data_IF_603983546821
#
_entry.id   IF_603983546821
#
_cell.length_a   1.000
_cell.length_b   1.000
_cell.length_c   1.000
_cell.angle_alpha   90.00
_cell.angle_beta   90.00
_cell.angle_gamma   90.00
#
_symmetry.space_group_name_H-M   'P 1'
#
loop_
_entity.id
_entity.type
_entity.pdbx_description
1 polymer ?
#
# COMPACT_ATOMS: atom_id res chain seq x y z
N UNK A 1 29.29 21.57 -12.51
CA UNK A 1 29.32 20.46 -11.64
C UNK A 1 28.94 19.54 -13.21
N UNK A 2 29.51 18.28 -13.04
CA UNK A 2 29.73 17.16 -14.05
C UNK A 2 29.05 15.64 -13.03
N UNK A 3 28.02 14.63 -13.98
CA UNK A 3 27.65 13.70 -13.38
C UNK A 3 28.53 12.66 -12.95
N UNK A 4 29.50 12.89 -13.97
CA UNK A 4 30.63 11.63 -13.51
C UNK A 4 31.86 12.13 -12.06
N UNK A 5 31.67 13.57 -12.37
CA UNK A 5 32.33 13.61 -10.81
C UNK A 5 31.16 13.25 -9.13
N UNK A 6 30.01 13.26 -9.24
CA UNK A 6 29.19 12.93 -8.61
C UNK A 6 29.25 11.74 -8.19
N UNK A 7 29.00 10.92 -9.37
CA UNK A 7 28.98 9.26 -9.56
C UNK A 7 30.46 8.76 -8.92
N UNK A 8 31.52 9.06 -9.25
CA UNK A 8 32.66 9.01 -8.49
C UNK A 8 32.67 9.12 -7.13
N UNK A 9 32.39 10.15 -6.87
CA UNK A 9 32.40 10.55 -5.32
C UNK A 9 31.66 9.66 -4.63
N UNK A 10 30.21 9.30 -5.11
CA UNK A 10 29.31 8.52 -4.21
C UNK A 10 29.71 7.12 -4.24
N UNK A 11 30.47 6.73 -5.55
CA UNK A 11 30.99 5.16 -5.75
C UNK A 11 32.07 4.74 -4.81
N UNK A 12 32.84 6.18 -4.48
CA UNK A 12 34.14 5.97 -3.69
C UNK A 12 33.66 6.58 -1.97
N UNK A 13 32.53 6.12 -1.94
CA UNK A 13 31.74 6.36 -0.98
C UNK A 13 31.77 7.54 -0.10
N UNK A 14 31.95 8.69 -0.79
CA UNK A 14 31.67 9.59 -0.70
C UNK A 14 30.26 10.55 0.31
N UNK A 15 30.06 11.93 0.59
CA UNK A 15 28.86 12.31 1.24
C UNK A 15 28.01 13.18 0.14
N UNK A 16 27.12 12.90 -0.82
CA UNK A 16 26.77 13.88 -1.23
C UNK A 16 26.25 15.23 -0.88
N UNK A 17 26.27 16.42 -1.32
CA UNK A 17 25.72 17.71 -1.02
C UNK A 17 24.15 18.10 -1.91
N UNK A 18 23.33 18.60 -1.40
CA UNK A 18 22.14 19.14 -1.96
C UNK A 18 22.01 19.74 -3.21
N UNK A 19 23.63 20.52 -3.56
CA UNK A 19 23.70 20.91 -4.69
C UNK A 19 23.93 19.65 -6.07
N UNK A 20 25.04 18.62 -5.88
CA UNK A 20 24.96 17.49 -6.29
C UNK A 20 23.70 16.87 -7.13
N UNK A 21 22.61 16.36 -5.96
CA UNK A 21 21.63 15.85 -5.64
C UNK A 21 20.70 16.32 -6.43
N UNK A 22 20.13 17.46 -6.21
CA UNK A 22 19.59 18.76 -7.23
C UNK A 22 19.91 18.75 -8.75
N UNK A 23 21.12 19.01 -8.62
CA UNK A 23 21.91 18.80 -10.51
C UNK A 23 21.74 17.44 -10.99
N UNK A 24 21.69 16.40 -10.19
CA UNK A 24 21.49 14.99 -10.65
C UNK A 24 19.80 15.22 -10.69
N UNK A 25 19.08 15.32 -9.98
CA UNK A 25 17.76 14.63 -10.05
C UNK A 25 17.07 15.78 -10.99
N UNK A 26 16.93 17.16 -10.66
CA UNK A 26 16.86 18.48 -11.86
C UNK A 26 17.31 17.94 -12.92
N UNK A 27 18.27 17.48 -13.10
CA UNK A 27 18.94 17.05 -14.97
C UNK A 27 18.68 16.05 -14.91
N UNK A 28 18.06 14.85 -14.82
CA UNK A 28 17.25 13.83 -15.11
C UNK A 28 15.69 14.07 -15.46
N UNK A 29 15.40 14.93 -14.51
CA UNK A 29 13.83 15.66 -15.01
C UNK A 29 14.18 16.18 -16.13
N UNK A 30 14.65 17.68 -16.27
CA UNK A 30 14.94 18.31 -17.81
C UNK A 30 15.08 17.29 -18.26
N UNK A 31 16.06 15.91 -18.57
CA UNK A 31 16.24 15.11 -19.77
C UNK A 31 18.42 15.85 -20.06
N UNK A 32 18.86 16.36 -19.31
CA UNK A 32 20.16 16.92 -19.37
C UNK A 32 21.04 15.68 -19.23
N UNK A 33 20.18 14.76 -17.90
CA UNK A 33 21.06 13.83 -17.62
C UNK A 33 20.48 12.35 -18.05
N UNK A 34 21.46 11.51 -18.89
CA UNK A 34 21.09 10.45 -19.07
C UNK A 34 20.94 9.06 -18.51
N UNK A 35 20.02 8.06 -18.85
CA UNK A 35 19.65 7.42 -18.18
C UNK A 35 20.82 6.23 -17.38
N UNK A 36 22.00 6.44 -18.33
CA UNK A 36 22.92 5.54 -18.33
C UNK A 36 23.91 6.14 -17.09
N UNK A 37 23.83 7.71 -17.38
CA UNK A 37 24.53 8.57 -15.58
C UNK A 37 23.71 8.03 -14.46
N UNK A 38 22.33 8.28 -14.56
CA UNK A 38 21.45 8.25 -13.45
C UNK A 38 21.36 6.31 -12.93
N UNK A 39 21.60 5.50 -13.94
CA UNK A 39 21.49 3.89 -13.26
C UNK A 39 22.91 3.83 -12.90
N UNK A 40 23.91 4.51 -13.03
CA UNK A 40 25.15 4.86 -12.46
C UNK A 40 25.02 5.01 -11.14
N UNK A 41 24.53 6.27 -10.74
CA UNK A 41 24.61 7.07 -9.76
C UNK A 41 23.62 5.85 -8.41
N UNK A 42 22.35 5.71 -9.22
CA UNK A 42 21.13 4.88 -8.74
C UNK A 42 22.08 3.05 -7.60
N UNK A 43 22.89 2.71 -8.74
CA UNK A 43 23.92 1.69 -8.58
C UNK A 43 24.80 2.16 -7.49
N UNK A 44 25.28 2.80 -7.63
CA UNK A 44 26.58 3.74 -6.61
C UNK A 44 25.93 3.54 -5.49
N UNK A 45 24.36 4.38 -5.17
CA UNK A 45 23.75 4.27 -4.15
C UNK A 45 23.04 3.32 -3.73
N UNK A 46 22.94 2.29 -4.27
CA UNK A 46 22.26 1.17 -3.89
C UNK A 46 23.09 0.09 -3.45
N UNK A 47 25.28 0.44 -3.53
CA UNK A 47 25.92 -0.65 -2.94
C UNK A 47 26.52 0.48 -1.75
N UNK A 48 26.49 1.75 -1.38
CA UNK A 48 27.07 2.11 -0.71
C UNK A 48 26.23 3.04 0.35
N UNK A 49 25.00 2.90 -0.20
CA UNK A 49 24.14 3.64 0.66
C UNK A 49 23.98 5.03 0.59
N UNK A 50 23.22 5.86 1.68
CA UNK A 50 22.99 7.54 2.01
C UNK A 50 22.67 7.38 3.76
N UNK A 51 23.67 8.29 3.65
CA UNK A 51 23.21 9.30 5.13
C UNK A 51 21.73 9.69 5.05
N UNK A 52 20.90 9.32 6.43
CA UNK A 52 19.39 10.03 6.92
C UNK A 52 19.77 11.69 5.96
N UNK A 53 21.02 12.32 6.13
CA UNK A 53 21.07 13.86 5.48
C UNK A 53 20.51 13.68 4.58
N UNK A 54 21.43 12.76 3.15
CA UNK A 54 21.29 12.63 2.13
C UNK A 54 19.89 12.24 1.57
N UNK A 55 19.39 11.73 2.03
CA UNK A 55 18.25 11.10 1.82
C UNK A 55 16.98 11.63 2.26
N UNK A 56 16.99 12.47 2.88
CA UNK A 56 16.06 13.83 3.45
C UNK A 56 16.19 14.87 2.39
N UNK A 57 17.63 14.80 1.87
CA UNK A 57 17.71 16.06 0.82
C UNK A 57 17.74 15.87 -0.74
N UNK A 58 17.19 14.65 -0.81
CA UNK A 58 17.05 13.67 -2.54
C UNK A 58 15.49 13.25 -1.66
N UNK A 59 14.53 13.59 -1.07
CA UNK A 59 13.42 13.36 -0.64
C UNK A 59 12.51 15.03 -0.96
N UNK A 60 13.55 15.57 -0.71
CA UNK A 60 13.44 16.67 -0.28
C UNK A 60 12.97 17.50 -2.28
N UNK A 61 14.01 17.66 -2.89
CA UNK A 61 14.40 17.71 -4.14
C UNK A 61 13.29 17.13 -4.82
N UNK A 62 13.22 15.69 -4.42
CA UNK A 62 12.15 14.77 -5.51
C UNK A 62 10.98 15.27 -5.05
N UNK A 63 10.59 15.86 -4.19
CA UNK A 63 8.85 16.40 -3.69
C UNK A 63 8.93 17.63 -4.36
N UNK A 64 9.91 18.35 -4.70
CA UNK A 64 9.60 19.77 -5.42
C UNK A 64 9.87 19.78 -6.65
N UNK A 65 10.68 18.50 -7.39
CA UNK A 65 10.60 18.39 -8.71
C UNK A 65 8.70 17.95 -9.86
N UNK A 66 7.93 18.98 -9.10
CA UNK A 66 6.75 18.29 -9.42
C UNK A 66 5.77 19.62 -8.64
N UNK A 67 4.56 19.79 -8.95
CA UNK A 67 3.87 20.36 -8.10
C UNK A 67 3.13 19.60 -6.64
N UNK A 68 3.52 20.91 -5.79
CA UNK A 68 3.33 20.46 -4.53
C UNK A 68 1.44 20.84 -4.00
N UNK A 69 0.60 20.17 -3.54
CA UNK A 69 -0.74 20.10 -3.40
C UNK A 69 -0.70 21.30 -2.20
N UNK A 70 -1.71 22.42 -2.33
CA UNK A 70 -1.85 22.90 -1.19
C UNK A 70 -3.36 23.01 -0.79
N UNK A 71 -3.31 22.08 0.47
CA UNK A 71 -4.69 21.14 1.22
C UNK A 71 -5.32 22.87 1.84
N UNK A 72 -4.93 23.71 2.25
CA UNK A 72 -5.17 25.04 3.42
C UNK A 72 -6.68 25.25 3.00
N UNK A 73 -7.34 24.93 2.01
CA UNK A 73 -8.79 25.14 1.58
C UNK A 73 -9.44 24.37 2.25
N UNK A 74 -9.19 22.87 2.47
CA UNK A 74 -9.66 21.55 3.59
C UNK A 74 -9.58 22.20 4.53
N UNK A 75 -10.73 22.37 5.23
CA UNK A 75 -10.83 22.98 6.60
C UNK A 75 -10.44 21.38 7.84
N UNK A 76 -9.89 21.66 8.80
CA UNK A 76 -9.06 20.90 9.82
C UNK A 76 -8.01 20.19 9.66
N UNK A 77 -8.08 19.02 10.34
CA UNK A 77 -6.47 18.07 9.97
C UNK A 77 -6.50 16.96 9.14
N UNK A 78 -5.80 16.80 8.38
CA UNK A 78 -5.71 16.12 7.10
C UNK A 78 -4.70 15.21 7.70
N UNK A 79 -5.19 13.71 7.30
CA UNK A 79 -4.39 12.74 7.42
C UNK A 79 -4.30 12.02 6.12
N UNK A 80 -2.94 11.56 6.12
CA UNK A 80 -3.13 9.97 4.86
C UNK A 80 -2.45 8.90 5.33
N UNK A 81 -2.91 7.85 4.87
CA UNK A 81 -2.25 6.52 5.35
C UNK A 81 -1.07 6.13 4.28
N UNK A 82 0.21 5.63 4.53
CA UNK A 82 0.89 4.70 2.82
C UNK A 82 1.05 3.15 3.35
N UNK A 83 1.23 2.62 2.31
CA UNK A 83 1.33 1.52 3.00
C UNK A 83 2.36 0.59 1.68
N UNK A 84 3.47 0.02 2.19
CA UNK A 84 4.79 -0.57 1.30
C UNK A 84 4.24 -1.39 0.51
N UNK A 85 3.19 -1.60 0.56
CA UNK A 85 2.28 -2.98 -0.44
C UNK A 85 2.43 -4.41 -0.14
N UNK A 86 1.61 -5.16 -0.19
CA UNK A 86 1.31 -6.23 0.24
C UNK A 86 0.05 -7.34 -0.95
N UNK A 87 -0.01 -7.97 -0.51
CA UNK A 87 -1.25 -9.05 -1.12
C UNK A 87 -2.38 -8.97 -0.25
N UNK A 88 -3.59 -8.58 -0.88
CA UNK A 88 -4.81 -8.53 0.19
C UNK A 88 -4.57 -7.10 0.67
N UNK A 89 -3.89 -6.21 0.54
CA UNK A 89 -3.60 -4.70 1.08
C UNK A 89 -4.83 -4.01 0.51
N UNK A 90 -6.09 -4.47 1.50
CA UNK A 90 -7.28 -3.32 1.05
C UNK A 90 -7.59 -2.16 2.57
N UNK A 91 -6.37 -2.38 3.36
CA UNK A 91 -6.41 -1.22 4.35
C UNK A 91 -7.10 -0.13 3.79
N UNK A 92 -6.99 0.75 2.87
CA UNK A 92 -7.05 1.62 2.59
C UNK A 92 -8.50 2.39 2.51
N UNK A 93 -9.32 1.02 2.05
CA UNK A 93 -10.88 1.06 1.74
C UNK A 93 -11.66 0.86 3.33
N UNK A 94 -10.94 0.62 4.21
CA UNK A 94 -11.71 0.13 5.53
C UNK A 94 -10.74 1.47 6.41
N UNK A 95 -9.75 1.45 6.63
CA UNK A 95 -9.21 2.87 7.58
C UNK A 95 -9.35 4.27 7.14
N UNK A 96 -9.60 4.82 5.98
CA UNK A 96 -10.12 5.81 5.33
C UNK A 96 -11.27 6.33 5.89
N UNK A 97 -12.29 5.86 5.31
CA UNK A 97 -13.83 5.97 6.21
C UNK A 97 -14.19 6.23 7.49
N UNK A 98 -12.95 4.72 8.32
CA UNK A 98 -13.01 5.26 9.90
C UNK A 98 -12.61 6.33 10.58
N UNK A 99 -11.64 6.79 9.93
CA UNK A 99 -11.28 8.27 10.39
C UNK A 99 -11.68 9.43 9.74
N UNK A 100 -11.93 9.24 8.48
CA UNK A 100 -12.88 10.47 8.12
C UNK A 100 -14.45 10.28 8.90
N UNK A 101 -14.97 9.09 9.68
CA UNK A 101 -16.52 9.31 10.21
C UNK A 101 -15.95 9.46 12.02
N UNK A 102 -14.69 9.50 12.20
CA UNK A 102 -14.44 10.40 13.66
C UNK A 102 -13.94 11.92 12.92
N UNK A 103 -14.21 12.12 12.09
CA UNK A 103 -14.55 13.73 11.59
C UNK A 103 -12.37 13.96 11.24
N UNK A 104 -11.61 13.22 11.19
CA UNK A 104 -10.41 13.66 10.84
C UNK A 104 -10.52 13.92 9.19
N UNK A 105 -9.83 14.73 8.06
CA UNK A 105 -9.96 14.49 6.97
C UNK A 105 -9.33 13.55 6.04
N UNK A 106 -9.88 13.20 4.96
CA UNK A 106 -8.97 12.08 4.31
C UNK A 106 -8.69 13.02 2.57
N UNK A 107 -7.76 13.53 2.32
CA UNK A 107 -7.91 14.26 1.08
C UNK A 107 -6.55 13.22 0.53
N UNK A 108 -6.82 12.05 0.18
CA UNK A 108 -5.60 10.75 -0.34
C UNK A 108 -5.71 10.62 -2.10
N UNK A 109 -4.05 10.77 -2.28
CA UNK A 109 -3.86 10.86 -3.24
C UNK A 109 -3.06 9.15 -3.37
N UNK A 110 -3.50 7.71 -4.57
CA UNK A 110 -3.32 6.82 -4.25
C UNK A 110 -2.56 5.99 -5.78
N UNK A 111 -1.93 5.01 -5.35
CA UNK A 111 -1.45 4.26 -6.99
C UNK A 111 -2.53 2.88 -7.40
N UNK A 112 -2.05 2.90 -8.89
CA UNK A 112 -2.11 1.63 -9.41
C UNK A 112 -1.62 0.38 -8.53
N UNK A 113 -1.91 -0.99 -8.80
CA UNK A 113 -1.07 -1.60 -8.14
C UNK A 113 0.20 -1.99 -9.39
N UNK A 114 1.30 -2.61 -9.22
CA UNK A 114 2.44 -3.36 -9.72
C UNK A 114 2.88 -4.22 -9.12
N UNK A 115 3.44 -5.14 -9.98
CA UNK A 115 3.56 -6.65 -9.92
C UNK A 115 2.40 -7.75 -9.44
N UNK A 116 3.00 -8.33 -8.32
CA UNK A 116 1.92 -9.05 -7.52
C UNK A 116 1.36 -8.53 -6.43
N UNK A 117 1.43 -7.27 -6.15
CA UNK A 117 0.26 -5.99 -5.24
C UNK A 117 -0.86 -5.68 -5.85
N UNK A 118 -2.02 -5.34 -5.30
CA UNK A 118 -3.43 -5.03 -6.25
C UNK A 118 -2.76 -3.48 -5.55
N UNK A 119 -3.34 -2.65 -6.50
CA UNK A 119 -3.18 -0.77 -6.27
C UNK A 119 -4.75 -0.41 -5.76
N UNK A 120 -5.19 0.33 -4.88
CA UNK A 120 -6.60 1.28 -4.47
C UNK A 120 -7.15 1.59 -5.49
N UNK A 121 -6.66 1.98 -5.81
CA UNK A 121 -7.45 2.99 -7.62
C UNK A 121 -8.15 1.65 -8.40
N UNK A 122 -7.32 0.56 -8.36
CA UNK A 122 -7.82 -0.70 -9.43
C UNK A 122 -9.22 -1.12 -8.44
N UNK A 123 -8.85 -1.82 -7.13
CA UNK A 123 -10.07 -1.49 -6.62
C UNK A 123 -11.18 -0.71 -6.48
N UNK A 124 -11.09 0.48 -6.11
CA UNK A 124 -11.87 1.50 -5.91
C UNK A 124 -13.13 1.61 -7.88
N UNK A 125 -12.39 1.12 -8.60
CA UNK A 125 -12.90 1.26 -10.02
C UNK A 125 -13.86 0.10 -10.54
N UNK A 126 -13.34 -1.03 -9.88
CA UNK A 126 -14.03 -2.49 -9.69
C UNK A 126 -15.46 -2.26 -9.19
N UNK A 127 -15.68 -1.02 -8.27
CA UNK A 127 -17.13 -0.21 -7.87
C UNK A 127 -18.00 0.16 -9.69
N UNK A 128 -18.49 -0.32 -10.27
CA UNK A 128 -19.22 0.67 -11.82
C UNK A 128 -19.73 1.70 -11.28
N UNK A 129 -18.98 2.55 -11.79
CA UNK A 129 -19.40 4.08 -12.36
C UNK A 129 -18.48 5.00 -11.60
N UNK A 130 -16.94 4.39 -10.80
CA UNK A 130 -16.43 5.31 -9.70
C UNK A 130 -15.13 5.77 -11.01
N UNK A 131 -15.12 7.42 -10.56
CA UNK A 131 -14.56 7.99 -11.21
C UNK A 131 -13.56 8.11 -10.24
N UNK A 132 -11.65 7.77 -10.26
CA UNK A 132 -10.81 8.41 -9.52
C UNK A 132 -10.01 9.61 -10.55
N UNK A 133 -9.85 9.90 -10.83
CA UNK A 133 -9.59 11.27 -11.57
C UNK A 133 -10.64 12.19 -11.39
N UNK A 134 -10.20 13.36 -10.62
CA UNK A 134 -10.98 14.43 -9.78
C UNK A 134 -10.20 15.73 -9.98
N UNK A 135 -10.78 16.73 -10.80
CA UNK A 135 -10.50 18.13 -10.59
C UNK A 135 -10.30 18.19 -9.51
N UNK A 136 -9.28 19.39 -8.83
CA UNK A 136 -8.67 19.54 -7.59
C UNK A 136 -10.06 20.25 -7.12
N UNK A 137 -10.60 21.22 -7.74
CA UNK A 137 -11.94 21.56 -7.37
C UNK A 137 -13.07 20.67 -6.55
N UNK A 138 -13.35 19.48 -7.46
CA UNK A 138 -14.10 18.70 -6.82
C UNK A 138 -13.37 18.13 -5.66
N UNK A 139 -12.42 17.64 -5.98
CA UNK A 139 -11.78 17.06 -5.11
C UNK A 139 -11.74 17.82 -3.14
N UNK A 140 -11.17 19.21 -3.31
CA UNK A 140 -11.05 19.55 -1.98
C UNK A 140 -12.77 19.98 -1.90
N UNK A 141 -13.84 20.33 -2.63
CA UNK A 141 -15.26 20.35 -2.29
C UNK A 141 -15.45 18.62 -1.34
N UNK A 142 -15.68 17.68 -2.19
CA UNK A 142 -15.58 16.23 -1.63
C UNK A 142 -15.09 16.32 -0.34
N UNK A 143 -14.05 16.19 0.01
CA UNK A 143 -13.33 16.43 1.18
C UNK A 143 -13.85 17.35 2.49
N UNK A 144 -14.21 18.22 1.82
CA UNK A 144 -15.10 19.40 3.08
C UNK A 144 -16.28 18.92 2.90
N UNK A 145 -17.30 18.65 2.39
CA UNK A 145 -18.45 18.02 2.20
C UNK A 145 -18.76 16.62 2.97
N UNK A 146 -18.28 15.51 2.89
CA UNK A 146 -18.03 14.21 3.55
C UNK A 146 -17.29 14.13 4.05
N UNK A 147 -15.71 14.10 4.13
CA UNK A 147 -14.53 14.30 4.77
C UNK A 147 -13.59 13.65 4.40
N UNK A 148 -13.89 12.98 3.19
CA UNK A 148 -12.89 12.04 2.75
C UNK A 148 -13.57 12.27 0.83
N UNK A 149 -12.21 11.96 0.08
CA UNK A 149 -12.08 11.81 -1.08
C UNK A 149 -10.52 11.03 -1.52
N UNK A 150 -10.46 9.78 -2.02
CA UNK A 150 -10.07 8.85 -3.04
C UNK A 150 -9.64 8.46 -4.16
N UNK A 151 -8.77 9.40 -4.57
CA UNK A 151 -8.15 10.02 -6.25
C UNK A 151 -7.29 8.57 -6.66
N UNK A 152 -6.72 9.04 -7.84
CA UNK A 152 -5.16 8.60 -8.74
C UNK A 152 -4.25 9.52 -8.74
N UNK A 153 -3.19 9.83 -8.30
CA UNK A 153 -2.25 10.46 -8.21
C UNK A 153 -1.85 11.00 -9.35
N UNK A 154 -1.95 12.20 -9.52
CA UNK A 154 -1.26 13.29 -10.36
C UNK A 154 -0.06 13.15 -11.29
N UNK A 155 -0.32 12.63 -12.33
CA UNK A 155 1.17 12.50 -12.69
C UNK A 155 2.21 13.89 -13.18
N UNK A 156 1.59 15.00 -11.80
CA UNK A 156 2.70 16.17 -12.02
C UNK A 156 3.26 16.40 -10.48
N UNK A 157 3.07 15.32 -9.64
CA UNK A 157 3.25 15.46 -8.03
C UNK A 157 4.51 14.65 -8.40
N UNK A 158 5.29 15.01 -7.57
CA UNK A 158 6.89 14.05 -7.40
C UNK A 158 7.13 13.55 -9.01
N UNK A 159 7.51 14.65 -9.83
CA UNK A 159 7.78 13.48 -10.74
C UNK A 159 9.39 13.41 -11.41
N UNK A 160 10.09 13.45 -10.27
CA UNK A 160 11.70 13.06 -9.98
C UNK A 160 11.03 11.41 -10.14
N UNK A 161 10.43 11.47 -8.63
CA UNK A 161 9.67 10.29 -8.25
C UNK A 161 9.57 9.50 -9.65
N UNK A 162 8.62 9.50 -10.71
CA UNK A 162 8.03 8.47 -11.79
C UNK A 162 9.05 8.24 -12.34
N UNK A 163 10.13 9.09 -12.77
CA UNK A 163 11.55 9.03 -14.12
C UNK A 163 12.03 7.88 -12.89
N UNK A 164 12.74 8.30 -11.89
CA UNK A 164 13.70 7.54 -11.11
C UNK A 164 12.97 5.97 -11.12
N UNK A 165 11.93 5.58 -10.40
CA UNK A 165 11.20 4.26 -9.97
C UNK A 165 11.05 3.35 -11.60
N UNK A 166 11.06 4.39 -12.36
CA UNK A 166 10.73 3.61 -13.84
C UNK A 166 12.22 2.95 -14.37
N UNK A 167 12.87 3.72 -13.81
CA UNK A 167 14.22 3.22 -14.26
C UNK A 167 14.93 2.45 -13.13
N UNK A 168 14.45 2.56 -11.75
CA UNK A 168 14.93 1.60 -10.99
C UNK A 168 14.32 0.51 -11.13
N UNK A 169 13.10 0.34 -11.62
CA UNK A 169 12.31 -1.10 -11.77
C UNK A 169 13.10 -2.06 -13.04
N UNK A 170 14.15 -1.72 -13.72
CA UNK A 170 14.43 -1.99 -14.80
C UNK A 170 16.50 -2.29 -14.59
N UNK A 171 16.72 -1.75 -13.63
CA UNK A 171 18.15 -1.76 -13.47
C UNK A 171 18.59 -2.30 -11.92
N UNK A 172 17.83 -3.28 -11.51
CA UNK A 172 17.61 -3.86 -10.03
C UNK A 172 18.04 -2.98 -9.17
N UNK A 173 17.54 -2.09 -8.86
CA UNK A 173 17.57 -1.04 -7.88
C UNK A 173 16.88 -0.26 -6.73
N UNK A 174 15.51 -1.19 -6.93
CA UNK A 174 14.53 -0.72 -6.46
C UNK A 174 14.73 -1.62 -4.47
N UNK A 175 14.96 -2.37 -4.50
CA UNK A 175 15.26 -2.58 -2.92
C UNK A 175 16.74 -1.84 -2.05
N UNK A 176 16.70 -1.11 -2.11
CA UNK A 176 17.76 0.11 -1.62
C UNK A 176 16.68 0.77 -0.66
N UNK A 177 16.52 0.82 0.53
CA UNK A 177 15.90 1.77 1.90
C UNK A 177 16.07 3.00 1.82
N UNK A 178 17.07 3.52 1.59
CA UNK A 178 17.26 5.22 1.25
C UNK A 178 16.37 5.72 -0.22
N UNK A 179 16.61 5.08 -1.04
CA UNK A 179 15.82 5.09 -2.23
C UNK A 179 14.10 4.78 -2.42
N UNK A 180 13.60 3.82 -1.33
CA UNK A 180 12.52 3.53 -1.15
C UNK A 180 11.71 4.38 -0.39
N UNK A 181 12.54 4.87 1.01
CA UNK A 181 12.12 6.18 1.70
C UNK A 181 11.92 7.44 1.23
N UNK A 182 13.15 8.11 0.08
CA UNK A 182 12.57 9.01 -0.66
C UNK A 182 11.43 8.81 -1.92
N UNK A 183 11.41 7.72 -2.44
CA UNK A 183 10.02 7.81 -2.71
C UNK A 183 8.71 8.04 -2.19
N UNK A 184 8.87 7.23 -1.31
CA UNK A 184 7.69 7.01 -0.87
C UNK A 184 7.33 8.49 -0.06
N UNK A 185 8.08 8.57 0.69
CA UNK A 185 7.83 10.80 1.41
C UNK A 185 8.10 12.03 0.18
N UNK A 186 8.61 11.73 -0.72
CA UNK A 186 8.27 12.69 -1.79
C UNK A 186 7.10 12.88 -2.05
N UNK A 187 6.29 12.16 -2.08
CA UNK A 187 5.10 12.14 -2.97
C UNK A 187 4.06 12.48 -1.77
N UNK A 188 4.44 12.21 -0.36
CA UNK A 188 3.83 12.10 0.85
C UNK A 188 3.53 13.59 0.76
N UNK A 189 4.72 13.80 1.09
CA UNK A 189 5.34 15.61 1.57
C UNK A 189 4.41 16.51 0.17
N UNK A 190 4.55 15.98 -0.83
CA UNK A 190 3.74 16.88 -2.32
C UNK A 190 2.45 17.08 -1.83
N UNK A 191 2.24 15.81 -1.46
CA UNK A 191 0.37 15.59 -1.47
C UNK A 191 0.28 16.33 -0.36
N UNK A 192 0.61 17.00 0.71
CA UNK A 192 0.71 18.10 1.76
C UNK A 192 -0.14 18.14 3.14
N UNK A 193 -0.62 16.59 3.14
CA UNK A 193 -1.33 16.25 4.40
C UNK A 193 -0.37 16.42 5.66
N UNK A 194 -1.21 17.01 6.85
CA UNK A 194 -0.90 17.28 8.41
C UNK A 194 -0.12 16.02 9.00
N UNK A 195 -0.70 15.03 9.06
CA UNK A 195 -0.71 13.81 9.56
C UNK A 195 -0.11 12.37 8.44
N UNK A 196 0.57 11.81 8.55
CA UNK A 196 1.11 10.87 7.80
C UNK A 196 1.25 9.51 8.99
N UNK A 197 0.33 8.48 8.25
CA UNK A 197 0.69 7.05 9.33
C UNK A 197 1.39 6.01 7.66
N UNK A 198 2.41 5.47 8.23
CA UNK A 198 3.29 4.51 7.15
C UNK A 198 2.90 2.87 7.84
N UNK A 199 2.29 2.02 6.81
CA UNK A 199 2.54 0.83 6.87
C UNK A 199 3.20 0.30 6.26
N UNK A 200 4.31 -0.11 6.89
CA UNK A 200 5.47 -0.83 6.84
C UNK A 200 5.24 -2.54 6.76
N UNK A 201 4.90 -3.03 5.82
CA UNK A 201 4.62 -4.54 5.94
C UNK A 201 6.02 -5.30 5.50
N UNK A 202 6.04 -6.04 5.57
CA UNK A 202 7.23 -7.18 6.51
C UNK A 202 6.58 -8.23 5.81
N UNK A 203 7.80 -9.42 5.52
CA UNK A 203 7.26 -11.00 4.76
C UNK A 203 7.70 -11.37 3.70
N UNK A 204 7.17 -12.09 3.27
CA UNK A 204 7.61 -13.35 2.04
C UNK A 204 7.00 -12.32 0.40
N UNK A 205 5.43 -11.42 0.94
CA UNK A 205 4.45 -10.87 0.00
C UNK A 205 5.26 -9.24 0.02
N UNK A 206 6.67 -9.04 0.86
CA UNK A 206 6.80 -7.81 1.07
C UNK A 206 7.97 -7.12 0.84
N UNK A 207 8.37 -6.45 0.17
CA UNK A 207 9.74 -5.39 -0.21
C UNK A 207 10.65 -5.79 1.24
N UNK A 208 10.00 -5.68 2.01
CA UNK A 208 10.75 -5.84 3.57
C UNK A 208 10.90 -7.11 3.49
N UNK A 209 12.27 -8.24 4.37
CA UNK A 209 12.27 -9.25 4.70
C UNK A 209 12.10 -10.05 6.02
N UNK A 210 13.08 -8.46 6.55
CA UNK A 210 12.98 -9.06 8.00
C UNK A 210 12.65 -7.60 8.93
N UNK A 211 12.65 -7.84 10.35
CA UNK A 211 12.14 -6.77 10.80
C UNK A 211 13.22 -5.73 11.16
N UNK A 212 14.48 -6.07 10.98
CA UNK A 212 15.41 -5.15 10.90
C UNK A 212 15.42 -3.72 10.01
N UNK A 213 15.66 -4.50 8.93
CA UNK A 213 15.44 -3.46 7.70
C UNK A 213 13.58 -3.38 7.38
N UNK A 214 13.05 -3.37 8.24
CA UNK A 214 11.35 -2.77 8.04
C UNK A 214 11.68 -1.66 9.21
N UNK A 215 12.18 -2.02 10.73
CA UNK A 215 12.37 -0.81 11.24
C UNK A 215 13.39 0.11 10.61
N UNK A 216 14.45 0.05 9.91
CA UNK A 216 15.04 1.15 9.35
C UNK A 216 14.53 1.56 8.56
N UNK A 217 13.78 1.27 7.44
CA UNK A 217 12.71 1.93 6.53
C UNK A 217 11.75 2.67 7.35
N UNK A 218 11.31 2.13 8.34
CA UNK A 218 10.29 2.83 9.02
C UNK A 218 10.70 4.49 9.68
N UNK A 219 11.74 3.98 10.28
CA UNK A 219 12.87 5.37 11.05
C UNK A 219 13.35 6.25 9.84
N UNK A 220 13.58 5.84 9.16
CA UNK A 220 14.01 6.91 7.92
C UNK A 220 12.88 7.45 7.45
N UNK A 221 11.68 7.14 6.99
CA UNK A 221 10.58 7.58 6.44
C UNK A 221 9.88 8.92 8.12
N UNK A 222 9.58 8.42 9.27
CA UNK A 222 9.41 8.76 10.22
C UNK A 222 10.16 10.62 10.44
N UNK A 223 11.74 9.91 10.23
CA UNK A 223 12.48 11.36 10.41
C UNK A 223 12.33 12.54 9.34
N UNK A 224 12.27 11.78 7.67
CA UNK A 224 12.74 12.39 6.92
C UNK A 224 11.06 13.79 7.04
N UNK A 225 9.77 12.95 7.65
CA UNK A 225 8.33 13.54 7.49
C UNK A 225 8.51 14.48 8.97
N UNK A 226 9.22 14.03 10.30
CA UNK A 226 9.22 15.01 11.19
C UNK A 226 9.94 16.22 10.99
N UNK A 227 11.15 16.06 10.19
CA UNK A 227 12.21 17.14 9.61
C UNK A 227 11.35 18.05 8.71
N UNK A 228 10.32 17.58 8.15
CA UNK A 228 9.40 18.95 7.22
C UNK A 228 8.30 19.30 8.16
N UNK A 229 8.03 19.14 9.37
CA UNK A 229 6.62 19.76 10.33
C UNK A 229 5.63 18.30 10.41
N UNK A 230 5.81 17.15 9.81
CA UNK A 230 4.61 16.42 9.87
C UNK A 230 4.44 15.56 10.67
N UNK A 231 3.57 15.27 11.08
CA UNK A 231 3.35 14.24 12.33
C UNK A 231 2.88 12.65 11.76
N UNK A 232 4.21 12.13 12.34
CA UNK A 232 4.27 10.90 11.32
C UNK A 232 4.84 9.74 12.70
N UNK A 233 4.15 8.51 12.17
CA UNK A 233 4.58 7.48 12.74
C UNK A 233 4.18 6.11 11.94
N UNK A 234 5.16 4.83 12.32
CA UNK A 234 4.95 4.13 11.26
C UNK A 234 4.24 2.57 12.30
N UNK A 235 3.84 1.92 11.41
CA UNK A 235 3.44 0.03 12.05
C UNK A 235 4.24 -0.24 10.79
N UNK A 236 4.58 -1.83 11.28
CA UNK A 236 5.14 -2.57 11.16
C UNK A 236 4.18 -3.78 10.83
N UNK A 237 3.83 -3.89 9.95
CA UNK A 237 2.99 -5.31 9.82
C UNK A 237 3.08 -6.42 9.04
N UNK A 238 2.94 -7.65 9.13
CA UNK A 238 3.04 -8.95 8.69
C UNK A 238 2.31 -8.91 7.31
N UNK A 239 3.15 -9.93 6.92
CA UNK A 239 2.87 -10.10 4.74
C UNK A 239 3.97 -11.02 4.90
N UNK A 240 3.41 -11.84 5.61
CA UNK A 240 4.03 -13.52 5.37
C UNK A 240 2.72 -14.48 5.49
N UNK A 241 1.42 -13.60 5.95
CA UNK A 241 0.36 -14.07 5.32
C UNK A 241 -0.71 -13.13 4.82
N UNK A 242 -1.41 -13.40 3.53
CA UNK A 242 -2.23 -12.32 2.78
C UNK A 242 -3.52 -11.86 3.66
N UNK A 243 -3.88 -10.33 3.90
CA UNK A 243 -4.37 -9.88 4.36
C UNK A 243 -5.81 -9.92 4.30
N UNK A 244 -6.91 -10.55 5.25
CA UNK A 244 -8.02 -11.06 4.89
C UNK A 244 -8.18 -12.46 4.02
N UNK A 245 -8.98 -12.74 3.40
CA UNK A 245 -9.56 -14.03 2.60
C UNK A 245 -9.41 -13.42 1.41
N UNK A 246 -9.57 -12.71 0.62
CA UNK A 246 -10.02 -12.15 -0.72
C UNK A 246 -9.03 -11.54 -1.23
N UNK A 247 -8.36 -11.82 -2.57
CA UNK A 247 -7.56 -11.06 -3.44
C UNK A 247 -7.76 -11.20 -4.74
N UNK A 248 -8.02 -9.55 -4.73
CA UNK A 248 -8.57 -9.22 -6.44
C UNK A 248 -9.06 -8.25 -6.12
N UNK A 249 -9.95 -7.74 -7.40
CA UNK A 249 -10.38 -5.92 -6.98
C UNK A 249 -11.64 -5.98 -6.05
N UNK A 250 -12.39 -6.64 -7.10
CA UNK A 250 -13.90 -6.40 -6.38
C UNK A 250 -13.99 -7.44 -5.38
N UNK A 251 -13.32 -8.34 -5.22
CA UNK A 251 -13.38 -9.35 -3.88
C UNK A 251 -12.83 -8.61 -3.13
N UNK A 252 -11.30 -8.27 -2.70
CA UNK A 252 -11.28 -7.12 -1.92
C UNK A 252 -11.94 -5.74 -1.43
N UNK A 253 -12.63 -5.35 -2.37
CA UNK A 253 -13.98 -4.13 -1.88
C UNK A 253 -15.10 -5.03 -1.17
N UNK A 254 -15.38 -5.85 -1.77
CA UNK A 254 -16.53 -6.86 -0.99
C UNK A 254 -16.14 -7.07 0.55
N UNK A 255 -15.01 -7.45 0.71
CA UNK A 255 -14.49 -7.90 2.10
C UNK A 255 -14.32 -6.86 3.03
N UNK A 256 -13.49 -5.66 2.12
CA UNK A 256 -13.70 -4.30 3.22
C UNK A 256 -14.73 -3.69 3.46
N UNK A 257 -15.91 -3.79 2.57
CA UNK A 257 -17.41 -3.36 2.93
C UNK A 257 -17.72 -4.99 4.21
N UNK A 258 -17.62 -5.79 3.88
CA UNK A 258 -17.52 -6.57 5.47
C UNK A 258 -17.27 -6.56 6.63
N UNK A 259 -15.86 -5.82 6.68
CA UNK A 259 -15.07 -4.85 7.74
C UNK A 259 -16.00 -4.14 8.33
N UNK A 260 -16.53 -3.01 7.56
CA UNK A 260 -17.19 -1.66 7.79
C UNK A 260 -18.21 -1.85 8.37
N UNK A 261 -19.02 -3.61 7.91
CA UNK A 261 -20.36 -3.23 8.72
C UNK A 261 -19.99 -4.27 9.81
N UNK A 262 -18.87 -4.77 10.53
CA UNK A 262 -18.45 -5.41 11.64
C UNK A 262 -18.88 -7.13 11.35
N UNK A 263 -18.45 -7.72 9.72
CA UNK A 263 -18.43 -8.67 9.69
C UNK A 263 -17.48 -9.14 8.98
N UNK A 264 -15.91 -8.69 8.65
CA UNK A 264 -14.90 -8.71 8.21
C UNK A 264 -14.16 -10.30 9.13
N UNK A 265 -13.22 -10.59 8.38
CA UNK A 265 -11.95 -11.64 9.05
C UNK A 265 -11.15 -10.51 10.05
N UNK A 266 -11.22 -11.63 11.08
CA UNK A 266 -10.22 -10.97 12.32
C UNK A 266 -9.36 -10.34 12.61
N UNK A 267 -7.93 -10.70 11.51
CA UNK A 267 -6.86 -10.32 11.26
C UNK A 267 -6.90 -9.06 10.38
N UNK A 268 -7.33 -8.76 9.04
CA UNK A 268 -7.87 -7.44 8.87
C UNK A 268 -8.79 -6.53 9.33
N UNK A 269 -9.42 -6.88 10.36
CA UNK A 269 -10.22 -6.34 11.53
C UNK A 269 -9.26 -5.59 12.15
N UNK A 270 -8.31 -6.24 12.66
CA UNK A 270 -7.73 -5.85 13.93
C UNK A 270 -6.21 -4.80 12.99
N UNK A 271 -5.92 -5.62 12.46
CA UNK A 271 -4.71 -4.21 11.36
C UNK A 271 -5.39 -3.17 11.24
N UNK A 272 -6.87 -2.97 10.66
CA UNK A 272 -7.32 -1.95 10.50
C UNK A 272 -7.90 -0.76 11.51
N UNK A 273 -8.00 -2.08 12.37
CA UNK A 273 -8.34 -0.50 13.67
C UNK A 273 -6.87 -0.09 14.42
N UNK A 274 -6.34 -0.83 14.35
CA UNK A 274 -4.94 -0.49 15.07
C UNK A 274 -4.20 0.81 13.49
N UNK A 275 -4.06 0.55 12.38
CA UNK A 275 -3.91 1.65 11.74
C UNK A 275 -4.41 3.01 11.83
N UNK A 276 -5.93 2.71 11.85
CA UNK A 276 -7.15 3.90 12.20
C UNK A 276 -6.42 4.62 13.58
N UNK A 277 -6.70 3.75 14.63
CA UNK A 277 -6.60 4.54 15.90
C UNK A 277 -5.09 5.32 16.16
N UNK A 278 -4.59 4.76 15.56
CA UNK A 278 -2.85 5.42 14.96
C UNK A 278 -3.20 6.48 14.31
N UNK A 279 -3.94 6.30 13.06
CA UNK A 279 -4.21 8.10 12.60
C UNK A 279 -4.65 8.71 12.78
N UNK A 280 -5.33 8.61 14.12
CA UNK A 280 -6.28 8.96 15.20
C UNK A 280 -5.54 10.05 15.76
N UNK A 281 -4.82 9.40 16.41
CA UNK A 281 -3.93 9.50 17.47
C UNK A 281 -2.59 10.75 16.76
N UNK A 282 -2.12 10.60 16.08
CA UNK A 282 -1.91 11.78 14.89
C UNK A 282 -2.25 12.71 14.62
N UNK A 283 -3.65 12.67 14.19
CA UNK A 283 -4.66 13.91 14.32
C UNK A 283 -5.04 14.87 15.42
N UNK A 284 -4.06 14.12 16.80
CA UNK A 284 -4.89 14.78 17.73
C UNK A 284 -6.27 14.76 18.50
N UNK A 285 -7.05 13.18 17.81
CA UNK A 285 -7.99 12.97 18.68
C UNK A 285 -8.40 12.67 19.64
N UNK A 286 -7.06 11.90 20.87
CA UNK A 286 -7.16 11.65 22.15
C UNK A 286 -6.23 10.92 22.35
N UNK A 287 -5.92 9.91 23.37
CA UNK A 287 -5.39 8.88 23.77
C UNK A 287 -4.88 7.83 23.10
N UNK A 288 -4.20 7.25 22.63
CA UNK A 288 -4.39 5.61 21.98
C UNK A 288 -5.49 4.73 22.59
N UNK A 289 -6.18 4.28 23.49
CA UNK A 289 -7.10 4.02 23.86
C UNK A 289 -8.70 4.37 23.73
N UNK A 290 -8.58 5.60 23.65
CA UNK A 290 -9.56 6.51 23.19
C UNK A 290 -9.67 7.09 21.61
N UNK A 291 -8.80 6.46 20.63
CA UNK A 291 -8.65 6.83 19.27
C UNK A 291 -9.09 4.80 18.80
N UNK A 292 -8.56 3.83 19.74
CA UNK A 292 -9.26 2.89 19.29
C UNK A 292 -10.87 3.02 19.95
N UNK A 293 -11.26 2.99 20.91
CA UNK A 293 -12.07 3.10 20.99
C UNK A 293 -13.18 3.44 20.13
N UNK A 294 -13.11 5.33 19.48
CA UNK A 294 -13.47 5.80 18.38
C UNK A 294 -14.07 5.09 17.32
N UNK A 295 -13.07 4.43 16.87
CA UNK A 295 -12.50 3.12 15.77
C UNK A 295 -13.52 2.20 15.32
N UNK A 296 -13.88 1.61 16.89
CA UNK A 296 -14.54 0.94 17.10
C UNK A 296 -15.96 0.78 16.86
N UNK A 297 -16.05 2.35 17.34
CA UNK A 297 -17.42 2.66 17.48
C UNK A 297 -18.37 2.66 16.17
N UNK A 298 -17.52 3.47 15.28
CA UNK A 298 -17.76 4.21 14.09
C UNK A 298 -17.91 2.61 13.54
N UNK A 299 -17.57 1.61 13.13
CA UNK A 299 -18.05 0.06 12.70
C UNK A 299 -19.42 0.08 13.32
N UNK A 300 -19.40 -0.32 14.48
CA UNK A 300 -20.65 -0.91 15.38
C UNK A 300 -21.74 -0.02 14.68
N UNK A 301 -21.80 1.41 14.83
CA UNK A 301 -23.27 2.52 14.53
C UNK A 301 -23.08 2.50 13.10
N UNK A 302 -22.13 1.91 12.05
CA UNK A 302 -22.34 1.86 10.69
C UNK A 302 -21.85 3.45 9.87
N UNK A 303 -21.46 4.34 10.60
CA UNK A 303 -21.48 5.77 10.59
C UNK A 303 -19.89 5.49 9.39
N UNK A 304 -19.40 4.36 9.64
CA UNK A 304 -17.62 4.15 8.50
C UNK A 304 -18.40 3.84 7.18
N UNK A 305 -19.19 2.99 7.56
CA UNK A 305 -19.76 2.10 6.22
C UNK A 305 -20.65 3.26 5.61
N UNK A 306 -21.49 3.91 6.18
CA UNK A 306 -22.27 5.01 5.08
C UNK A 306 -21.15 6.21 5.00
N UNK A 307 -20.07 7.11 4.99
CA UNK A 307 -19.29 7.60 4.97
C UNK A 307 -18.47 7.00 3.45
N UNK A 308 -17.87 5.82 3.38
CA UNK A 308 -17.58 5.05 2.61
C UNK A 308 -18.88 4.82 0.74
N UNK A 309 -19.86 4.49 1.03
CA UNK A 309 -21.07 4.42 0.94
C UNK A 309 -21.19 6.58 -0.17
N UNK A 310 -21.00 6.68 0.98
CA UNK A 310 -21.28 8.54 0.61
C UNK A 310 -19.71 9.01 -0.70
N UNK A 311 -18.97 8.70 -0.01
CA UNK A 311 -17.27 8.57 -1.01
C UNK A 311 -17.16 8.05 -2.24
N UNK A 312 -17.97 7.11 -2.53
CA UNK A 312 -18.21 6.28 -3.92
C UNK A 312 -19.37 6.96 -4.58
N UNK A 313 -20.62 7.21 -3.95
CA UNK A 313 -21.71 7.66 -4.60
C UNK A 313 -20.94 9.32 -5.37
N UNK A 314 -20.11 9.86 -4.58
CA UNK A 314 -19.78 11.63 -4.93
C UNK A 314 -18.88 11.36 -5.67
N UNK A 315 -18.42 10.46 -6.30
CA UNK A 315 -17.32 9.80 -7.24
C UNK A 315 -17.96 9.21 -8.10
N UNK A 316 -19.35 9.10 -8.29
CA UNK A 316 -20.29 8.59 -9.73
C UNK A 316 -20.25 6.93 -9.49
N UNK A 317 -19.65 6.17 -8.33
CA UNK A 317 -19.57 4.80 -8.16
C UNK A 317 -21.42 4.18 -7.60
N UNK A 318 -21.35 3.11 -7.80
CA UNK A 318 -22.74 2.20 -7.64
C UNK A 318 -22.53 1.66 -6.20
N UNK A 319 -23.12 2.41 -5.68
CA UNK A 319 -22.95 1.74 -3.91
C UNK A 319 -24.40 0.96 -3.75
N UNK A 320 -25.21 0.78 -5.09
CA UNK A 320 -25.98 -1.22 -4.25
C UNK A 320 -24.99 -1.94 -4.00
N UNK A 321 -23.61 -2.19 -4.69
CA UNK A 321 -22.59 -3.47 -4.61
C UNK A 321 -22.26 -3.38 -3.90
N UNK A 322 -21.93 -1.91 -3.42
CA UNK A 322 -21.24 -2.00 -1.71
C UNK A 322 -21.73 -2.45 -0.69
N UNK A 323 -23.79 -2.08 -0.83
CA UNK A 323 -24.24 -2.65 0.31
C UNK A 323 -25.03 -4.14 -0.14
N UNK A 324 -24.53 -4.74 -0.97
CA UNK A 324 -24.56 -6.28 -1.41
C UNK A 324 -23.79 -6.69 -2.51
N UNK A 325 -22.55 -7.38 -1.64
CA UNK A 325 -21.74 -7.76 -3.03
C UNK A 325 -22.44 -8.74 -3.81
N UNK A 326 -23.09 -9.42 -3.86
CA UNK A 326 -23.95 -10.45 -4.36
C UNK A 326 -24.29 -9.93 -5.78
N UNK A 327 -24.22 -8.26 -6.02
CA UNK A 327 -24.69 -7.75 -7.40
C UNK A 327 -23.27 -7.44 -8.03
N UNK A 328 -21.69 -7.56 -6.89
CA UNK A 328 -20.76 -7.27 -8.29
C UNK A 328 -20.64 -8.42 -9.30
N UNK A 329 -20.27 -7.92 -10.36
CA UNK A 329 -20.01 -8.92 -11.56
C UNK A 329 -19.02 -10.40 -10.93
N UNK A 330 -19.41 -11.37 -11.14
CA UNK A 330 -18.88 -12.80 -10.48
C UNK A 330 -17.95 -12.96 -12.32
N UNK A 331 -17.13 -13.68 -11.89
CA UNK A 331 -16.16 -14.51 -12.95
C UNK A 331 -16.83 -15.18 -13.56
N UNK A 332 -16.68 -15.98 -14.49
CA UNK A 332 -17.17 -17.12 -15.09
C UNK A 332 -17.21 -18.56 -14.84
N UNK A 333 -15.99 -18.77 -14.42
CA UNK A 333 -15.04 -19.93 -13.71
C UNK A 333 -14.96 -20.10 -12.23
N UNK A 334 -15.05 -20.81 -11.35
CA UNK A 334 -13.93 -21.04 -10.52
C UNK A 334 -13.34 -22.27 -10.55
N UNK A 335 -12.41 -22.47 -9.54
CA UNK A 335 -11.88 -23.40 -9.48
C UNK A 335 -10.93 -23.69 -8.15
N UNK A 336 -11.60 -25.02 -7.47
CA UNK A 336 -10.98 -25.14 -5.76
C UNK A 336 -9.42 -25.92 -6.16
N UNK A 337 -8.87 -25.31 -5.34
CA UNK A 337 -7.30 -26.11 -5.20
C UNK A 337 -7.37 -26.49 -3.97
N UNK A 338 -7.16 -28.19 -3.67
CA UNK A 338 -7.66 -28.90 -2.55
C UNK A 338 -6.03 -28.92 -2.11
N UNK A 339 -6.14 -29.12 -0.70
CA UNK A 339 -4.92 -29.92 -0.02
C UNK A 339 -4.12 -31.09 -0.40
N UNK A 340 -2.89 -31.32 -0.57
CA UNK A 340 -2.43 -32.48 -1.18
C UNK A 340 -2.53 -33.41 0.13
N UNK A 341 -2.29 -33.11 1.25
CA UNK A 341 -2.15 -33.73 2.19
C UNK A 341 -2.95 -33.24 3.61
N UNK A 342 -3.06 -34.73 4.84
CA UNK A 342 -3.41 -33.93 5.77
C UNK A 342 -2.31 -32.83 6.71
N UNK A 343 -2.52 -32.19 7.64
CA UNK A 343 -1.66 -31.68 8.24
C UNK A 343 -1.72 -30.07 8.60
N UNK A 344 -0.56 -29.33 8.63
CA UNK A 344 -1.38 -27.54 8.86
C UNK A 344 -0.64 -26.96 7.43
N UNK A 345 -1.10 -25.91 7.42
CA UNK A 345 -0.37 -24.88 6.65
C UNK A 345 0.96 -24.13 7.34
N UNK A 346 2.27 -24.87 7.01
CA UNK A 346 3.27 -24.40 7.54
C UNK A 346 4.30 -23.02 7.23
N UNK A 347 3.69 -22.72 5.72
CA UNK A 347 4.20 -21.89 4.62
C UNK A 347 3.30 -21.59 3.60
N UNK A 348 3.00 -20.03 3.99
CA UNK A 348 2.75 -19.96 2.52
C UNK A 348 3.38 -18.55 1.83
N UNK A 349 3.87 -18.81 0.38
CA UNK A 349 4.42 -17.98 0.13
C UNK A 349 3.74 -16.70 -1.22
N UNK A 350 3.71 -15.34 -0.37
CA UNK A 350 2.33 -14.54 0.21
C UNK A 350 2.88 -14.01 -1.28
N UNK A 351 4.45 -13.56 -1.96
CA UNK A 351 4.51 -13.09 -3.84
C UNK A 351 3.70 -13.96 -4.44
N UNK A 352 4.09 -15.44 -4.67
CA UNK A 352 3.79 -16.43 -5.10
C UNK A 352 1.95 -16.33 -5.36
N UNK A 353 1.17 -16.08 -4.32
CA UNK A 353 0.14 -16.03 -4.27
C UNK A 353 -0.95 -14.87 -5.07
N UNK A 354 0.14 -13.34 -4.85
CA UNK A 354 -0.04 -12.14 -5.70
C UNK A 354 0.24 -12.47 -6.67
N UNK A 355 1.27 -13.25 -7.32
CA UNK A 355 1.78 -13.22 -8.98
C UNK A 355 0.48 -14.43 -9.32
N UNK A 356 0.09 -15.32 -8.58
CA UNK A 356 -0.78 -16.18 -9.22
C UNK A 356 -2.76 -15.26 -9.38
N UNK A 357 -2.83 -14.64 -8.33
CA UNK A 357 -4.12 -13.17 -8.95
C UNK A 357 -3.55 -12.58 -10.01
N UNK A 358 -2.57 -12.24 -10.48
CA UNK A 358 -1.91 -11.36 -11.56
C UNK A 358 -2.15 -11.89 -12.96
N UNK A 359 -1.52 -14.00 -12.56
CA UNK A 359 -1.93 -14.31 -13.46
C UNK A 359 -3.55 -15.01 -13.86
N UNK A 360 -4.49 -14.94 -13.06
CA UNK A 360 -6.07 -14.95 -13.28
C UNK A 360 -6.40 -13.75 -14.02
N UNK A 361 -5.47 -12.45 -14.00
CA UNK A 361 -6.54 -11.33 -14.40
C UNK A 361 -6.55 -10.00 -13.62
N UNK A 362 -6.62 -10.29 -12.06
CA UNK A 362 -6.86 -9.67 -11.62
C UNK A 362 -6.00 -8.13 -11.73
N UNK A 363 -4.72 -8.51 -11.66
CA UNK A 363 -3.48 -7.72 -12.14
C UNK A 363 -3.00 -7.71 -13.43
N UNK A 364 -1.86 -6.13 -13.53
CA UNK A 364 -1.19 -6.06 -14.98
C UNK A 364 0.10 -7.16 -15.22
N UNK A 365 -0.01 -7.90 -16.42
CA UNK A 365 1.81 -8.18 -16.37
C UNK A 365 2.65 -7.22 -17.10
N UNK A 366 1.48 -6.60 -17.80
CA UNK A 366 2.40 -4.78 -18.80
C UNK A 366 1.40 -4.20 -18.39
N UNK A 367 1.88 -3.08 -18.15
CA UNK A 367 1.33 -1.79 -18.25
C UNK A 367 -0.15 -1.60 -19.29
N UNK A 368 -0.33 -2.32 -20.44
CA UNK A 368 -1.13 -2.07 -21.52
C UNK A 368 -2.36 -2.68 -20.77
N UNK A 369 -1.85 -3.86 -20.04
CA UNK A 369 -3.04 -5.02 -20.17
C UNK A 369 -4.33 -4.47 -19.11
N UNK A 370 -5.48 -4.81 -19.45
CA UNK A 370 -7.03 -4.15 -18.97
C UNK A 370 -6.53 -5.40 -17.56
N UNK A 371 -7.49 -5.30 -16.24
CA UNK A 371 -7.75 -6.16 -15.35
C UNK A 371 -9.07 -6.46 -15.47
N UNK A 372 -9.18 -8.01 -15.20
CA UNK A 372 -10.87 -8.66 -14.90
C UNK A 372 -10.94 -7.94 -13.26
N UNK A 373 -11.77 -7.33 -13.00
CA UNK A 373 -12.38 -6.69 -11.78
C UNK A 373 -12.77 -7.78 -11.03
N UNK A 374 -13.45 -9.24 -11.66
CA UNK A 374 -13.84 -10.14 -10.99
C UNK A 374 -12.85 -11.43 -10.49
N UNK A 375 -11.61 -11.61 -11.26
CA UNK A 375 -10.83 -12.27 -11.02
C UNK A 375 -10.30 -12.20 -9.76
N UNK A 376 -9.12 -13.28 -9.10
CA UNK A 376 -8.68 -13.28 -8.21
C UNK A 376 -8.49 -15.04 -6.95
N UNK A 377 -8.62 -14.82 -5.89
CA UNK A 377 -8.50 -15.61 -5.16
C UNK A 377 -8.89 -15.33 -3.99
N UNK A 378 -9.72 -16.66 -3.41
CA UNK A 378 -10.50 -16.78 -1.86
C UNK A 378 -10.02 -17.53 -1.35
N UNK A 379 -9.20 -17.29 -0.32
CA UNK A 379 -8.40 -18.27 0.60
C UNK A 379 -9.36 -18.84 1.86
N UNK A 380 -9.48 -20.26 1.75
CA UNK A 380 -10.23 -20.60 3.08
C UNK A 380 -9.58 -21.21 4.38
N UNK A 381 -8.35 -21.45 4.00
CA UNK A 381 -7.06 -21.80 4.80
C UNK A 381 -5.92 -20.78 4.77
N UNK A 382 -5.48 -20.74 6.09
CA UNK A 382 -3.91 -19.67 6.25
C UNK A 382 -3.39 -20.04 6.86
N UNK A 383 -2.20 -19.44 7.01
CA UNK A 383 -1.20 -19.88 8.09
C UNK A 383 -1.71 -20.68 9.30
N UNK A 384 -0.84 -21.62 9.96
CA UNK A 384 -1.52 -22.49 11.41
C UNK A 384 -2.80 -22.92 10.85
N UNK A 385 -3.59 -23.57 10.15
CA UNK A 385 -4.91 -23.99 9.95
C UNK A 385 -4.31 -25.12 9.54
N UNK A 386 -5.36 -26.04 10.44
CA UNK A 386 -5.36 -27.61 9.76
C UNK A 386 -6.18 -27.85 8.75
N UNK A 387 -5.81 -28.58 7.91
CA UNK A 387 -6.29 -29.38 6.30
C UNK A 387 -6.29 -30.81 6.47
N UNK A 388 -7.18 -31.23 5.58
CA UNK A 388 -7.44 -32.57 5.37
C UNK A 388 -7.29 -33.16 3.78
N UNK A 389 -6.57 -33.83 3.18
CA UNK A 389 -6.51 -34.42 1.65
C UNK A 389 -7.48 -34.55 1.12
N UNK A 390 -7.86 -33.45 0.16
CA UNK A 390 -8.68 -33.27 -0.82
C UNK A 390 -10.00 -32.26 -0.27
N UNK A 391 -9.31 -31.30 0.66
CA UNK A 391 -10.24 -30.05 1.66
C UNK A 391 -10.10 -29.06 0.54
N UNK A 392 -10.55 -28.02 0.63
CA UNK A 392 -10.49 -27.17 -0.99
C UNK A 392 -9.85 -26.17 0.33
N UNK A 393 -8.69 -25.43 -0.14
CA UNK A 393 -7.60 -24.35 0.71
C UNK A 393 -7.70 -23.18 -0.13
N UNK A 394 -8.52 -22.78 -1.31
CA UNK A 394 -8.94 -21.71 -2.13
C UNK A 394 -9.15 -22.03 -2.82
N UNK A 395 -10.30 -20.60 -3.55
CA UNK A 395 -10.73 -21.14 -5.16
C UNK A 395 -10.63 -19.59 -5.71
N UNK A 396 -10.07 -20.02 -6.88
CA UNK A 396 -9.64 -19.38 -7.83
C UNK A 396 -10.87 -18.74 -9.02
N UNK A 397 -10.53 -17.80 -9.42
CA UNK A 397 -12.00 -16.97 -10.09
C UNK A 397 -11.30 -16.20 -11.38
N UNK A 398 -11.78 -16.59 -12.61
CA UNK A 398 -11.13 -16.32 -13.44
C UNK A 398 -12.31 -16.36 -14.89
N UNK A 399 -12.37 -15.46 -16.36
CA UNK A 399 -13.23 -15.35 -17.29
C UNK A 399 -12.68 -16.50 -18.23
N UNK A 400 -11.64 -17.07 -17.88
CA UNK A 400 -10.83 -17.58 -19.22
C UNK A 400 -10.47 -18.77 -18.14
N UNK A 401 -10.61 -20.60 -18.13
CA UNK A 401 -10.30 -21.03 -17.16
C UNK A 401 -9.05 -22.22 -17.76
N UNK A 402 -8.58 -21.21 -18.90
CA UNK A 402 -7.32 -21.86 -19.16
C UNK A 402 -6.59 -21.52 -18.51
N UNK A 403 -6.34 -20.58 -17.62
CA UNK A 403 -5.73 -19.90 -16.48
C UNK A 403 -5.32 -20.15 -15.08
N UNK A 404 -6.45 -21.24 -14.71
CA UNK A 404 -6.23 -22.10 -13.92
C UNK A 404 -4.87 -22.62 -13.34
N UNK A 405 -4.61 -23.84 -14.95
CA UNK A 405 -3.44 -24.19 -14.62
C UNK A 405 -2.33 -23.48 -14.06
N UNK A 406 -1.79 -22.70 -14.60
CA UNK A 406 -0.99 -22.03 -14.21
C UNK A 406 -0.53 -20.52 -13.04
N UNK A 407 -2.02 -21.04 -12.75
CA UNK A 407 -2.37 -19.68 -11.46
C UNK A 407 -2.18 -21.32 -10.52
N UNK A 408 -2.74 -22.08 -10.69
CA UNK A 408 -2.86 -23.05 -9.57
C UNK A 408 -1.31 -23.51 -9.19
N UNK A 409 -0.50 -23.86 -10.20
CA UNK A 409 0.81 -24.26 -10.11
C UNK A 409 2.00 -23.19 -9.39
N UNK A 410 1.49 -22.14 -9.98
CA UNK A 410 1.90 -20.69 -8.84
C UNK A 410 2.04 -20.69 -7.44
N UNK A 411 0.61 -20.79 -7.12
CA UNK A 411 0.46 -20.60 -5.78
C UNK A 411 0.33 -22.12 -4.94
N UNK A 412 0.60 -23.47 -5.82
CA UNK A 412 0.60 -24.52 -5.36
C UNK A 412 1.93 -24.64 -4.53
N UNK A 413 3.02 -24.13 -5.52
CA UNK A 413 4.63 -24.31 -5.35
C UNK A 413 4.72 -23.07 -4.44
N UNK A 414 4.36 -22.38 -4.00
CA UNK A 414 4.50 -21.70 -2.57
C UNK A 414 4.38 -22.35 -1.09
N UNK A 415 3.17 -22.95 -1.41
CA UNK A 415 2.31 -23.79 -0.06
C UNK A 415 3.22 -24.77 0.12
N UNK A 416 3.29 -24.79 1.65
CA UNK A 416 3.91 -26.14 2.49
C UNK A 416 2.82 -26.65 3.64
N UNK A 417 2.53 -27.70 3.36
CA UNK A 417 1.96 -28.63 4.28
C UNK A 417 2.97 -29.23 5.67
N UNK A 418 2.62 -29.25 6.93
CA UNK A 418 3.28 -30.08 8.04
C UNK A 418 2.62 -30.46 8.79
N UNK A 419 3.58 -31.64 9.33
CA UNK A 419 2.65 -32.52 10.39
C UNK A 419 2.30 -31.89 11.85
N UNK A 420 3.39 -30.55 12.03
CA UNK A 420 2.61 -29.80 13.30
C UNK A 420 2.69 -28.69 13.03
N UNK A 421 1.37 -27.83 14.05
CA UNK A 421 1.13 -26.36 13.48
C UNK A 421 2.24 -25.63 13.67
N UNK A 422 2.40 -24.39 12.77
CA UNK A 422 3.75 -23.83 13.26
C UNK A 422 2.88 -22.68 13.79
N UNK A 423 4.08 -21.76 14.75
CA UNK A 423 4.18 -21.08 15.30
C UNK A 423 3.67 -19.56 14.32
N UNK A 424 2.14 -18.87 14.93
CA UNK A 424 1.47 -17.66 13.83
C UNK A 424 2.33 -16.80 14.20
N UNK A 425 2.70 -15.77 13.45
CA UNK A 425 3.95 -14.83 14.18
C UNK A 425 2.39 -13.48 14.06
N UNK A 426 2.66 -12.21 14.63
CA UNK A 426 1.91 -11.08 15.24
C UNK A 426 1.71 -10.55 13.77
N UNK A 427 0.40 -10.04 14.00
CA UNK A 427 0.00 -8.82 12.63
C UNK A 427 0.47 -8.27 12.97
N UNK A 428 1.25 -7.09 13.91
CA UNK A 428 2.33 -5.67 14.34
C UNK A 428 2.96 -6.29 14.78
N UNK A 429 4.59 -6.40 14.48
CA UNK A 429 5.62 -6.38 14.94
C UNK A 429 6.34 -5.57 15.79
N UNK A 430 6.11 -3.87 15.10
CA UNK A 430 6.47 -2.55 15.93
C UNK A 430 5.23 -1.38 15.48
N UNK A 431 5.68 -0.38 16.67
CA UNK A 431 5.72 1.29 16.11
C UNK A 431 6.30 1.88 16.59
N UNK A 432 6.75 2.71 15.25
CA UNK A 432 7.97 3.52 15.01
C UNK A 432 7.15 5.11 15.28
N UNK A 433 8.24 5.76 16.05
CA UNK A 433 8.06 7.34 15.84
C UNK A 433 9.25 8.50 15.87
N UNK A 434 8.91 9.51 16.20
CA UNK A 434 10.30 10.15 16.60
C UNK A 434 10.89 10.05 18.15
N UNK A 435 9.67 9.10 18.76
CA UNK A 435 10.37 9.37 20.25
C UNK A 435 11.44 7.96 20.26
N UNK A 436 10.94 6.99 19.54
CA UNK A 436 11.59 5.65 19.47
C UNK A 436 10.86 4.38 18.85
N UNK A 437 11.24 3.35 18.72
CA UNK A 437 10.64 2.03 18.37
C UNK A 437 10.25 0.88 19.68
N UNK A 438 8.90 0.97 19.79
CA UNK A 438 8.38 0.35 20.65
C UNK A 438 8.17 -1.37 19.74
N UNK A 439 7.98 -2.26 20.35
CA UNK A 439 8.18 -3.64 19.67
C UNK A 439 7.13 -4.37 20.42
N UNK A 440 6.27 -5.15 19.98
CA UNK A 440 5.10 -6.26 20.26
C UNK A 440 5.55 -7.45 20.56
#
# INVERSE_FOLDING_TARGET
MRMYDIIAKKRDGGILTRAEIAFAVNGYVDGSVPDYQMSALLMAIYLRGMTDAETAELTDVMAHSGDMVDLSAIQGIKADKHSTGGVGDKTTLVIAPIVAACGVKIAKMSGRGLGHTGGTIDKMESVPGTRTSLTQEEFFKQVNEIGISVIGQSGKIAVADKKLYALRDVTATVGCIPLIASSIMSKKLAAGSDAILLDVTMGSGAFMKNLDEAVELARLMVSIGTAHGRKVAALITDMDTPLGHNIGNSLEVAESMAVLQGKGPADLTEVCLQLASNMLYLAGKGEMAACRAMAEQVIVDGSAFEICCKMFAAQGGDTSVLRDASLFRKAKYAHDICAPADGYIVQNDVERIGNASVLLGAGRIKKEDGIDFAAGIIMHKKLGDAVKAGEPICTLYADDDTLFAAAEEMYVGGLTIGAEKPEVPPLIYARVTSEGVERF
#
